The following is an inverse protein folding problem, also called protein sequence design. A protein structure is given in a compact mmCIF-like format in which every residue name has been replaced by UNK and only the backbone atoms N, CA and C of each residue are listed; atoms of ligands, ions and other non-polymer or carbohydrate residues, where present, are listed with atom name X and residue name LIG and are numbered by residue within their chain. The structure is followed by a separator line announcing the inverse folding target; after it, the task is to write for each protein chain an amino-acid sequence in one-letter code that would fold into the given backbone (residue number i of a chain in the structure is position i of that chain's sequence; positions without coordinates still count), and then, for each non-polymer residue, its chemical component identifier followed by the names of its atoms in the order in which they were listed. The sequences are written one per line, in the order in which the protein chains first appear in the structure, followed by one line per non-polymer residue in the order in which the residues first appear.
data_IF_055516413093
#
_entry.id   IF_055516413093
#
_cell.length_a   1.000
_cell.length_b   1.000
_cell.length_c   1.000
_cell.angle_alpha   90.00
_cell.angle_beta   90.00
_cell.angle_gamma   90.00
#
_symmetry.space_group_name_H-M   'P 1'
#
loop_
_entity.id
_entity.type
_entity.pdbx_description
1 polymer ?
#
# COMPACT_ATOMS: atom_id res chain seq x y z
N UNK A 1 41.16 7.18 -10.65
CA UNK A 1 39.73 6.15 -10.30
C UNK A 1 39.68 6.19 -8.67
N UNK A 2 38.22 6.89 -8.50
CA UNK A 2 37.75 6.79 -7.57
C UNK A 2 37.09 5.47 -7.02
N UNK A 3 38.04 4.32 -6.20
CA UNK A 3 37.05 3.34 -5.54
C UNK A 3 35.75 3.64 -4.76
N UNK A 4 34.66 3.64 -5.45
CA UNK A 4 33.49 3.39 -5.24
C UNK A 4 33.72 2.25 -3.92
N UNK A 5 33.81 3.26 -2.59
CA UNK A 5 33.76 2.42 -1.19
C UNK A 5 31.86 1.78 -1.34
N UNK A 6 32.56 0.71 -0.83
CA UNK A 6 30.76 -0.21 -0.47
C UNK A 6 29.91 0.84 0.45
N UNK A 7 28.59 1.28 0.60
CA UNK A 7 28.15 1.59 1.32
C UNK A 7 27.97 1.91 2.80
N UNK A 8 28.13 2.38 3.50
CA UNK A 8 28.56 2.31 5.05
C UNK A 8 26.66 0.98 5.55
N UNK A 9 25.69 1.53 5.19
CA UNK A 9 24.40 0.33 5.15
C UNK A 9 24.80 -1.14 4.64
N UNK A 10 25.94 -1.19 3.85
CA UNK A 10 26.15 -2.68 3.83
C UNK A 10 27.15 -3.57 4.18
N UNK A 11 28.12 -2.71 4.64
CA UNK A 11 29.02 -2.87 5.62
C UNK A 11 28.74 -2.96 7.15
N UNK A 12 28.05 -2.24 7.17
CA UNK A 12 27.29 -2.54 8.76
C UNK A 12 26.57 -3.36 8.96
N UNK A 13 25.94 -4.11 8.29
CA UNK A 13 24.57 -5.14 7.87
C UNK A 13 25.00 -6.01 8.60
N UNK A 14 24.09 -6.34 9.49
CA UNK A 14 24.11 -7.56 10.54
C UNK A 14 24.08 -8.60 9.76
N UNK A 15 24.87 -9.62 10.57
CA UNK A 15 25.49 -10.72 10.12
C UNK A 15 24.93 -11.91 11.05
N UNK A 16 23.85 -11.73 12.32
CA UNK A 16 23.86 -12.54 13.55
C UNK A 16 22.53 -12.19 14.02
N UNK A 17 21.79 -12.55 14.89
CA UNK A 17 20.35 -11.84 15.31
C UNK A 17 20.92 -11.28 16.34
N UNK A 18 21.95 -11.24 17.38
CA UNK A 18 22.58 -10.51 18.09
C UNK A 18 23.26 -9.34 18.00
N UNK A 19 23.68 -9.19 16.30
CA UNK A 19 23.64 -7.96 15.11
C UNK A 19 22.77 -6.92 15.36
N UNK A 20 21.60 -7.89 15.53
CA UNK A 20 20.27 -7.04 14.82
C UNK A 20 19.64 -6.03 15.89
N UNK A 21 19.41 -4.65 15.54
CA UNK A 21 19.10 -3.79 16.01
C UNK A 21 17.67 -3.74 16.11
N UNK A 22 16.82 -4.10 17.01
CA UNK A 22 15.47 -3.47 16.91
C UNK A 22 14.42 -4.76 16.60
N UNK A 23 13.39 -4.36 16.63
CA UNK A 23 12.29 -5.62 16.77
C UNK A 23 12.32 -6.75 18.14
N UNK A 24 12.69 -6.22 19.03
CA UNK A 24 12.86 -7.17 20.32
C UNK A 24 11.70 -8.21 20.40
N UNK A 25 10.44 -8.23 20.07
CA UNK A 25 9.31 -8.79 20.01
C UNK A 25 9.64 -9.73 18.77
N UNK A 26 10.58 -9.65 18.17
CA UNK A 26 10.60 -10.90 17.01
C UNK A 26 11.82 -11.41 17.03
N UNK A 27 12.87 -10.75 17.61
CA UNK A 27 14.62 -11.44 17.23
C UNK A 27 15.43 -11.21 18.75
N UNK A 28 14.43 -10.96 20.19
CA UNK A 28 14.54 -10.71 21.42
C UNK A 28 14.94 -12.20 21.82
N UNK A 29 15.16 -12.61 23.06
CA UNK A 29 15.48 -13.78 23.49
C UNK A 29 14.53 -15.22 23.62
N UNK A 30 13.45 -14.26 24.11
CA UNK A 30 12.24 -15.32 23.57
C UNK A 30 11.52 -15.35 22.18
N UNK A 31 12.29 -14.15 21.31
CA UNK A 31 11.56 -13.85 20.01
C UNK A 31 11.32 -15.33 18.95
N UNK A 32 10.49 -15.14 18.38
CA UNK A 32 10.22 -16.46 17.48
C UNK A 32 11.05 -16.84 16.26
N UNK A 33 11.58 -16.10 15.83
CA UNK A 33 13.48 -16.33 14.86
C UNK A 33 14.28 -16.98 15.53
N UNK A 34 14.47 -16.32 17.18
CA UNK A 34 15.37 -17.18 18.08
C UNK A 34 15.06 -18.74 17.80
N UNK A 35 14.08 -19.01 18.21
CA UNK A 35 13.22 -20.92 17.81
C UNK A 35 13.53 -21.02 16.66
N UNK A 36 13.70 -20.43 15.57
CA UNK A 36 13.46 -20.89 14.20
C UNK A 36 15.05 -21.20 13.99
N UNK A 37 15.97 -20.39 14.86
CA UNK A 37 17.17 -20.85 14.46
C UNK A 37 17.43 -22.13 15.56
N UNK A 38 17.38 -22.35 16.64
CA UNK A 38 17.09 -23.08 17.60
C UNK A 38 16.67 -24.40 16.82
N UNK A 39 15.64 -24.75 16.43
CA UNK A 39 14.95 -25.76 16.22
C UNK A 39 14.98 -26.42 14.44
N UNK A 40 15.78 -25.08 14.04
CA UNK A 40 16.01 -25.36 11.99
C UNK A 40 15.21 -25.70 11.73
N UNK A 41 13.79 -25.44 12.45
CA UNK A 41 12.44 -25.28 11.24
C UNK A 41 11.76 -24.07 11.19
N UNK A 42 11.63 -23.69 10.12
CA UNK A 42 11.63 -22.57 9.23
C UNK A 42 10.33 -22.31 8.53
N UNK A 43 9.16 -22.19 8.81
CA UNK A 43 7.54 -22.01 7.85
C UNK A 43 8.15 -21.26 6.99
N UNK A 44 7.01 -20.73 5.92
CA UNK A 44 6.45 -19.33 5.13
C UNK A 44 6.46 -18.38 5.87
N UNK A 45 6.68 -17.53 5.73
CA UNK A 45 6.12 -16.20 6.36
C UNK A 45 6.69 -15.10 5.49
N UNK A 46 5.80 -13.92 5.62
CA UNK A 46 5.85 -12.56 5.10
C UNK A 46 6.07 -11.39 6.02
N UNK A 47 7.44 -10.52 5.86
CA UNK A 47 7.56 -9.70 7.02
C UNK A 47 7.47 -8.63 6.00
N UNK A 48 6.23 -8.04 6.95
CA UNK A 48 5.47 -6.54 6.54
C UNK A 48 6.40 -5.37 7.47
N UNK A 49 6.45 -4.08 6.67
CA UNK A 49 6.61 -3.03 7.59
C UNK A 49 7.40 -2.04 6.57
N UNK A 50 7.84 -0.77 6.98
CA UNK A 50 8.33 0.53 6.67
C UNK A 50 9.85 -0.21 5.90
N UNK A 51 10.22 0.49 4.77
CA UNK A 51 11.49 0.36 4.25
C UNK A 51 12.41 0.83 5.44
N UNK A 52 14.09 0.46 4.93
CA UNK A 52 14.52 0.25 6.43
C UNK A 52 14.59 -0.34 7.34
N UNK A 53 13.72 -1.30 7.93
CA UNK A 53 13.57 -1.65 9.31
C UNK A 53 14.13 -3.17 9.18
N UNK A 54 15.17 -3.72 8.34
CA UNK A 54 16.30 -4.82 8.06
C UNK A 54 15.29 -6.11 7.55
N UNK A 55 14.01 -6.23 6.92
CA UNK A 55 13.64 -7.20 6.32
C UNK A 55 14.36 -7.78 5.50
N UNK A 56 15.23 -7.60 4.71
CA UNK A 56 16.00 -8.54 3.86
C UNK A 56 17.23 -9.04 4.51
N UNK A 57 17.91 -7.98 5.85
CA UNK A 57 18.57 -8.58 7.08
C UNK A 57 18.32 -9.58 7.49
N UNK A 58 17.15 -9.64 8.18
CA UNK A 58 16.94 -10.72 8.65
C UNK A 58 16.58 -12.41 7.90
N UNK A 59 16.24 -12.01 6.92
CA UNK A 59 15.78 -13.37 6.12
C UNK A 59 17.14 -13.89 5.20
N UNK A 60 18.15 -13.16 5.47
CA UNK A 60 19.51 -13.27 4.68
C UNK A 60 20.40 -14.13 6.39
N UNK A 61 20.02 -13.15 7.66
CA UNK A 61 20.54 -13.88 8.59
C UNK A 61 20.09 -15.81 8.89
N UNK A 62 18.71 -15.48 8.66
CA UNK A 62 17.72 -16.97 8.81
C UNK A 62 18.47 -17.92 8.00
N UNK A 63 18.74 -17.73 6.73
CA UNK A 63 19.63 -18.61 5.91
C UNK A 63 21.06 -18.92 5.86
N UNK A 64 21.70 -17.97 6.28
CA UNK A 64 22.95 -18.30 6.84
C UNK A 64 23.63 -18.84 8.04
N UNK A 65 22.56 -18.89 9.19
CA UNK A 65 22.34 -19.51 10.59
C UNK A 65 22.08 -20.87 10.39
N UNK A 66 20.93 -21.05 9.01
CA UNK A 66 20.59 -23.09 9.29
C UNK A 66 21.69 -23.27 7.72
N UNK A 67 22.61 -22.27 7.31
CA UNK A 67 23.71 -23.19 6.37
C UNK A 67 22.56 -23.22 5.03
N UNK A 68 21.08 -23.15 4.91
CA UNK A 68 20.22 -23.10 3.73
C UNK A 68 21.14 -22.38 2.35
N UNK A 69 20.59 -22.85 1.21
CA UNK A 69 20.74 -22.09 -0.20
C UNK A 69 19.79 -21.41 -0.34
N UNK A 70 20.52 -19.79 -0.34
CA UNK A 70 19.33 -18.55 -0.43
C UNK A 70 19.10 -18.18 -1.83
N UNK A 71 18.13 -18.20 -2.65
CA UNK A 71 17.65 -17.76 -3.25
C UNK A 71 16.75 -16.54 -3.71
N UNK A 72 17.22 -15.05 -4.42
CA UNK A 72 16.63 -13.84 -4.70
C UNK A 72 16.05 -13.53 -5.28
N UNK A 73 14.68 -13.31 -5.50
CA UNK A 73 14.15 -12.71 -6.54
C UNK A 73 13.51 -11.10 -6.38
N UNK A 74 13.73 -10.37 -6.99
CA UNK A 74 13.20 -8.56 -6.83
C UNK A 74 11.96 -8.89 -8.03
N UNK A 75 10.76 -8.93 -7.15
CA UNK A 75 9.78 -8.34 -7.88
C UNK A 75 9.53 -7.63 -8.85
N UNK A 76 10.09 -6.25 -8.67
CA UNK A 76 10.22 -5.16 -9.88
C UNK A 76 10.75 -5.48 -10.87
N UNK A 77 11.84 -6.60 -10.85
CA UNK A 77 12.37 -6.72 -12.05
C UNK A 77 12.68 -8.46 -12.70
N UNK A 78 12.02 -9.01 -11.71
CA UNK A 78 11.82 -10.57 -11.90
C UNK A 78 10.52 -10.82 -12.38
N UNK A 79 10.31 -11.54 -14.07
CA UNK A 79 9.57 -12.10 -14.56
C UNK A 79 8.83 -13.71 -13.66
N UNK A 80 8.32 -14.24 -14.70
CA UNK A 80 7.76 -15.66 -14.37
C UNK A 80 8.43 -16.78 -14.95
N UNK A 81 9.53 -16.46 -15.91
CA UNK A 81 10.77 -16.70 -16.17
C UNK A 81 11.58 -17.40 -15.15
N UNK A 82 12.06 -16.38 -14.46
CA UNK A 82 13.31 -16.13 -13.82
C UNK A 82 12.46 -16.98 -12.07
N UNK A 83 11.23 -16.72 -12.00
CA UNK A 83 10.64 -17.49 -10.46
C UNK A 83 10.33 -19.06 -11.30
N UNK A 84 10.22 -19.72 -12.32
CA UNK A 84 10.09 -20.79 -12.63
C UNK A 84 11.88 -21.55 -12.32
N UNK A 85 12.46 -20.56 -12.70
CA UNK A 85 13.83 -21.09 -13.29
C UNK A 85 14.93 -21.53 -12.28
N UNK A 86 14.18 -20.76 -10.86
CA UNK A 86 14.95 -20.79 -9.47
C UNK A 86 13.69 -22.08 -8.79
N UNK A 87 12.63 -22.02 -8.94
CA UNK A 87 12.04 -22.74 -8.57
C UNK A 87 12.44 -24.39 -9.30
N UNK A 88 12.43 -24.79 -9.83
CA UNK A 88 13.72 -26.00 -10.88
C UNK A 88 14.89 -26.20 -10.74
N UNK A 89 15.72 -24.99 -10.09
CA UNK A 89 16.97 -25.41 -9.55
C UNK A 89 16.68 -25.32 -8.03
N UNK A 90 15.52 -25.03 -7.22
CA UNK A 90 15.45 -25.35 -5.89
C UNK A 90 14.86 -27.27 -5.75
N UNK A 91 14.07 -27.07 -6.90
CA UNK A 91 13.33 -29.00 -6.94
C UNK A 91 14.51 -30.04 -7.31
N UNK A 92 15.66 -29.30 -8.32
CA UNK A 92 17.07 -30.23 -8.17
C UNK A 92 18.24 -30.88 -6.71
N UNK A 93 18.19 -29.15 -6.40
CA UNK A 93 18.61 -29.32 -4.79
C UNK A 93 18.32 -30.20 -3.59
N UNK A 94 16.50 -29.94 -3.52
CA UNK A 94 15.84 -30.93 -2.81
C UNK A 94 16.23 -32.09 -2.80
N UNK A 95 16.91 -32.95 -3.72
CA UNK A 95 17.10 -34.04 -4.25
C UNK A 95 18.02 -34.47 -3.08
N UNK A 96 19.12 -33.33 -3.43
CA UNK A 96 20.90 -33.90 -2.83
C UNK A 96 20.45 -33.20 -1.16
N UNK A 97 19.82 -32.47 -0.79
CA UNK A 97 19.49 -32.03 0.53
C UNK A 97 18.28 -32.62 1.31
N UNK A 98 18.33 -32.41 2.75
CA UNK A 98 17.11 -32.62 3.34
C UNK A 98 16.32 -31.23 4.11
N UNK A 99 16.74 -30.34 3.47
CA UNK A 99 16.21 -28.62 4.37
C UNK A 99 15.92 -28.26 2.74
N UNK A 100 14.62 -28.16 3.08
CA UNK A 100 14.52 -27.09 1.27
C UNK A 100 15.10 -25.77 1.65
N UNK A 101 15.84 -25.14 0.22
CA UNK A 101 16.22 -23.95 0.37
C UNK A 101 15.42 -22.79 0.64
N UNK A 102 15.75 -21.52 0.44
CA UNK A 102 15.07 -20.23 1.25
C UNK A 102 14.73 -19.64 0.22
N UNK A 103 13.67 -19.45 -0.42
CA UNK A 103 13.25 -18.62 -1.30
C UNK A 103 12.72 -16.69 -0.89
N UNK A 104 13.79 -16.27 -1.30
CA UNK A 104 13.50 -14.52 -0.68
C UNK A 104 12.89 -13.87 -1.83
N UNK A 105 11.79 -13.35 -1.62
CA UNK A 105 11.35 -12.35 -2.81
C UNK A 105 11.13 -11.15 -2.47
N UNK A 106 11.73 -10.35 -2.84
CA UNK A 106 11.52 -8.85 -2.14
C UNK A 106 10.51 -7.88 -2.71
N UNK A 107 9.99 -7.44 -2.20
CA UNK A 107 8.87 -6.39 -2.33
C UNK A 107 7.50 -7.25 -3.23
N UNK A 108 7.16 -8.79 -2.48
CA UNK A 108 6.30 -9.31 -2.99
C UNK A 108 4.98 -9.02 -3.67
N UNK A 109 4.54 -7.74 -2.78
CA UNK A 109 2.96 -7.28 -3.71
C UNK A 109 3.15 -6.53 -4.90
N UNK A 110 4.29 -6.43 -6.04
CA UNK A 110 4.81 -5.96 -7.25
C UNK A 110 4.19 -7.45 -8.19
N UNK A 111 4.24 -8.70 -7.55
CA UNK A 111 4.31 -9.73 -8.48
C UNK A 111 2.94 -9.74 -8.96
N UNK A 112 2.09 -9.91 -9.90
CA UNK A 112 1.18 -10.28 -10.18
C UNK A 112 0.53 -11.45 -9.85
N UNK A 113 -0.85 -11.53 -10.03
CA UNK A 113 -1.88 -12.79 -9.47
C UNK A 113 -1.06 -14.48 -10.04
N UNK A 114 -0.91 -14.17 -11.17
CA UNK A 114 0.08 -15.35 -12.09
C UNK A 114 1.36 -15.63 -11.41
N UNK A 115 2.12 -14.99 -11.16
CA UNK A 115 3.42 -15.15 -10.80
C UNK A 115 3.25 -15.22 -9.16
N UNK A 116 2.44 -14.76 -8.16
CA UNK A 116 1.95 -15.13 -6.60
C UNK A 116 1.57 -16.82 -7.12
N UNK A 117 1.04 -17.31 -7.94
CA UNK A 117 -0.26 -18.41 -8.34
C UNK A 117 1.38 -19.74 -8.82
N UNK A 118 2.67 -19.47 -9.14
CA UNK A 118 3.33 -20.05 -9.69
C UNK A 118 4.17 -20.77 -8.32
N UNK A 119 3.88 -20.11 -7.35
CA UNK A 119 5.01 -20.04 -5.48
C UNK A 119 3.95 -21.17 -5.02
N UNK A 120 2.67 -21.46 -5.50
CA UNK A 120 1.63 -22.00 -4.27
C UNK A 120 2.81 -23.30 -4.09
N UNK A 121 2.46 -24.39 -4.94
CA UNK A 121 2.79 -25.67 -5.46
C UNK A 121 4.16 -25.68 -4.87
N UNK A 122 5.25 -24.89 -5.30
CA UNK A 122 6.47 -25.25 -4.25
C UNK A 122 6.61 -24.87 -3.34
N UNK A 123 5.66 -24.33 -2.52
CA UNK A 123 5.00 -23.49 -0.82
C UNK A 123 4.81 -24.85 -0.29
N UNK A 124 3.57 -25.39 -0.84
CA UNK A 124 2.71 -26.36 -0.73
C UNK A 124 3.48 -28.07 -0.79
N UNK A 125 4.30 -28.13 -1.37
CA UNK A 125 4.65 -29.26 -1.09
C UNK A 125 6.56 -29.17 -0.77
N UNK A 126 6.51 -27.88 0.01
CA UNK A 126 7.51 -27.66 0.66
C UNK A 126 8.94 -27.59 -0.17
N UNK A 127 9.10 -27.51 -1.72
CA UNK A 127 10.53 -27.54 -2.58
C UNK A 127 11.02 -26.37 -2.02
N UNK A 128 10.54 -25.00 -1.42
CA UNK A 128 10.91 -23.91 -0.92
C UNK A 128 10.47 -23.46 0.18
N UNK A 129 11.11 -22.96 1.47
CA UNK A 129 10.54 -21.96 2.22
C UNK A 129 10.40 -20.86 1.45
N UNK A 130 9.12 -20.54 1.40
CA UNK A 130 9.50 -18.52 1.22
C UNK A 130 9.20 -17.78 2.28
N UNK A 131 10.45 -16.19 1.88
CA UNK A 131 10.40 -15.48 2.72
C UNK A 131 9.63 -14.63 1.63
N UNK A 132 8.57 -13.63 1.81
CA UNK A 132 8.11 -12.97 1.32
C UNK A 132 8.55 -11.29 2.20
N UNK A 133 9.00 -10.29 1.22
CA UNK A 133 9.12 -8.72 2.37
C UNK A 133 8.21 -7.80 1.66
N UNK A 134 7.71 -7.04 1.80
CA UNK A 134 6.86 -5.76 1.41
C UNK A 134 6.96 -4.68 2.50
N UNK A 135 6.32 -3.62 2.06
CA UNK A 135 6.24 -2.56 2.54
C UNK A 135 4.52 -2.22 2.20
N UNK A 136 4.22 -2.90 1.62
CA UNK A 136 2.19 -2.93 1.27
C UNK A 136 1.67 -3.91 2.39
N UNK A 137 0.12 -3.49 3.01
CA UNK A 137 -0.56 -4.16 3.43
C UNK A 137 -0.66 -5.81 2.87
N UNK A 138 -0.32 -7.20 3.08
CA UNK A 138 -0.33 -8.28 2.28
C UNK A 138 -1.62 -8.81 2.74
N UNK A 139 -2.52 -8.63 3.24
CA UNK A 139 -4.12 -9.05 3.52
C UNK A 139 -4.40 -8.33 1.82
N UNK A 140 -3.94 -7.22 0.95
CA UNK A 140 -5.03 -6.55 -0.01
C UNK A 140 -3.61 -7.49 -1.55
N UNK A 141 -2.66 -7.27 -1.21
CA UNK A 141 -1.47 -7.31 -2.17
C UNK A 141 -1.36 -8.78 -2.74
N UNK A 142 -1.48 -9.68 -1.25
CA UNK A 142 -1.02 -11.40 -1.67
C UNK A 142 -2.37 -12.08 -1.57
N UNK A 143 -2.05 -13.15 -2.84
CA UNK A 143 -3.41 -14.04 -2.71
C UNK A 143 -3.67 -14.64 -1.45
N UNK A 144 -4.95 -14.87 -1.12
CA UNK A 144 -5.09 -15.60 -0.08
C UNK A 144 -4.29 -16.81 0.42
N UNK A 145 -4.56 -17.51 -0.99
CA UNK A 145 -4.10 -18.82 -1.16
C UNK A 145 -2.91 -19.21 -0.97
N UNK A 146 -1.82 -17.84 -0.80
CA UNK A 146 -0.49 -17.86 -0.55
C UNK A 146 -0.63 -17.75 0.74
N UNK A 147 -1.32 -16.59 1.36
CA UNK A 147 -1.36 -15.77 2.79
C UNK A 147 -1.35 -16.77 3.47
N UNK A 148 -2.33 -18.01 3.18
CA UNK A 148 -2.79 -18.93 3.92
C UNK A 148 -2.10 -19.95 4.63
N UNK A 149 -0.86 -20.11 3.94
CA UNK A 149 0.55 -20.82 3.80
C UNK A 149 1.34 -20.42 4.48
N UNK A 150 1.59 -18.95 4.67
CA UNK A 150 2.72 -18.14 5.44
C UNK A 150 2.24 -17.49 6.65
N UNK A 151 2.87 -17.19 7.83
CA UNK A 151 2.76 -16.77 8.45
C UNK A 151 3.01 -15.25 8.40
N UNK A 152 2.44 -14.08 9.01
CA UNK A 152 2.79 -12.51 8.61
C UNK A 152 3.73 -12.29 10.11
N UNK A 153 4.62 -11.39 9.73
CA UNK A 153 5.30 -10.82 10.55
C UNK A 153 5.50 -9.30 10.47
N UNK A 154 4.77 -9.16 11.72
CA UNK A 154 5.15 -7.00 11.46
C UNK A 154 6.23 -6.36 11.99
N UNK A 155 7.03 -5.95 11.00
CA UNK A 155 8.42 -4.90 11.82
C UNK A 155 7.94 -3.40 11.99
N UNK A 156 8.66 -3.15 12.86
CA UNK A 156 8.22 -1.49 13.21
C UNK A 156 9.46 -0.59 12.84
N UNK A 157 9.10 0.96 12.50
CA UNK A 157 10.41 1.82 12.51
C UNK A 157 11.12 1.68 13.82
N UNK A 158 12.32 1.93 13.68
CA UNK A 158 13.37 1.97 14.94
C UNK A 158 12.95 3.02 15.38
N UNK A 159 12.97 2.81 17.41
CA UNK A 159 12.76 4.25 18.19
C UNK A 159 14.09 5.03 17.58
N UNK A 160 13.82 6.06 18.39
CA UNK A 160 15.12 7.04 18.70
C UNK A 160 16.17 6.21 19.57
N UNK A 161 15.94 5.33 20.61
CA UNK A 161 17.10 4.64 21.68
C UNK A 161 17.51 3.57 20.15
N UNK A 162 16.74 2.90 19.46
CA UNK A 162 17.36 1.67 18.69
C UNK A 162 18.45 2.99 17.57
N UNK A 163 18.08 3.74 16.90
CA UNK A 163 18.57 4.60 16.53
C UNK A 163 19.91 5.01 16.72
N UNK A 164 20.07 5.44 18.02
CA UNK A 164 21.29 6.06 18.91
C UNK A 164 22.06 4.83 19.24
N UNK A 165 21.54 3.60 19.52
CA UNK A 165 22.42 2.67 19.13
C UNK A 165 22.93 1.78 17.76
N UNK A 166 22.71 2.28 16.91
CA UNK A 166 23.07 2.02 15.20
C UNK A 166 24.22 3.02 15.15
N UNK A 167 23.62 4.39 15.85
CA UNK A 167 24.94 5.78 15.21
C UNK A 167 26.20 5.36 16.16
N UNK A 168 25.86 5.29 17.70
CA UNK A 168 26.83 4.40 18.19
C UNK A 168 28.15 3.65 17.77
N UNK A 169 27.08 2.08 17.34
CA UNK A 169 27.47 0.46 16.67
C UNK A 169 28.70 1.54 15.42
N UNK A 170 27.74 2.03 15.01
CA UNK A 170 28.33 2.95 13.27
C UNK A 170 29.88 3.63 13.98
N UNK A 171 29.83 4.41 14.60
CA UNK A 171 30.86 5.24 14.78
C UNK A 171 32.21 4.36 15.42
N UNK A 172 31.46 3.41 16.30
CA UNK A 172 33.19 2.45 16.82
C UNK A 172 33.20 0.94 16.19
N UNK A 173 32.77 0.89 14.99
CA UNK A 173 33.13 -0.22 14.54
C UNK A 173 33.23 -0.22 12.95
N UNK A 174 32.94 1.12 11.82
CA UNK A 174 33.39 1.12 11.01
C UNK A 174 34.50 1.17 10.29
N UNK A 175 35.58 0.73 10.11
CA UNK A 175 36.69 1.46 10.14
C UNK A 175 37.65 2.41 8.99
N UNK A 176 36.63 2.81 7.92
CA UNK A 176 36.40 4.40 7.78
C UNK A 176 35.43 5.48 8.71
N UNK A 177 35.10 5.53 9.54
CA UNK A 177 34.22 6.29 10.73
C UNK A 177 35.26 6.53 11.81
N UNK A 178 35.72 5.16 11.86
CA UNK A 178 37.15 5.20 12.90
C UNK A 178 38.30 6.25 12.75
N UNK A 179 38.72 6.62 11.25
CA UNK A 179 39.73 6.93 11.19
C UNK A 179 39.35 8.48 11.09
N UNK A 180 38.29 8.88 10.90
CA UNK A 180 37.82 10.27 10.98
C UNK A 180 37.49 11.03 12.74
N UNK A 181 37.91 12.08 12.84
CA UNK A 181 37.44 12.66 14.26
C UNK A 181 36.17 13.27 14.00
N UNK A 182 35.31 12.66 14.55
CA UNK A 182 33.87 12.46 14.74
C UNK A 182 33.38 13.12 16.23
N UNK A 183 32.60 14.04 16.36
CA UNK A 183 32.11 14.89 17.70
C UNK A 183 30.56 14.66 17.07
N UNK A 184 29.57 13.66 18.19
CA UNK A 184 28.45 13.86 17.86
C UNK A 184 27.57 15.03 19.14
N UNK A 185 27.48 16.13 19.09
CA UNK A 185 27.03 17.02 19.90
C UNK A 185 24.88 17.03 19.96
N UNK A 186 24.44 16.62 18.68
CA UNK A 186 23.17 16.45 18.59
C UNK A 186 22.62 15.65 17.57
N UNK A 187 21.52 14.86 18.02
CA UNK A 187 21.11 13.49 16.82
C UNK A 187 19.68 13.74 16.24
N UNK A 188 19.12 14.73 17.04
CA UNK A 188 17.26 15.15 16.79
C UNK A 188 17.24 15.04 15.16
N UNK A 189 18.02 15.93 14.49
CA UNK A 189 17.99 16.08 13.18
C UNK A 189 18.03 15.08 12.64
N UNK A 190 19.28 13.96 12.37
CA UNK A 190 19.88 12.42 12.02
C UNK A 190 18.50 11.70 12.71
N UNK A 191 17.67 11.30 13.70
CA UNK A 191 16.78 10.48 13.31
C UNK A 191 15.61 11.22 13.09
N UNK A 192 15.16 12.16 13.27
CA UNK A 192 13.84 13.20 12.55
C UNK A 192 13.94 12.84 10.82
N UNK A 193 15.42 12.81 9.94
CA UNK A 193 15.87 12.64 9.01
C UNK A 193 15.77 11.16 8.29
N UNK A 194 15.89 10.33 9.21
CA UNK A 194 15.52 8.52 8.88
C UNK A 194 14.68 8.37 9.24
N UNK A 195 13.61 8.90 10.18
CA UNK A 195 12.40 8.72 10.35
C UNK A 195 12.16 7.17 10.54
N UNK A 196 13.24 6.40 11.50
CA UNK A 196 12.82 5.23 11.88
C UNK A 196 13.86 3.95 11.20
N UNK A 197 14.09 4.12 9.81
CA UNK A 197 14.95 3.73 8.49
C UNK A 197 16.39 3.94 9.41
N UNK A 198 17.23 2.85 9.49
CA UNK A 198 18.51 2.24 9.85
C UNK A 198 19.23 2.56 8.27
N UNK A 199 18.96 2.11 7.00
CA UNK A 199 19.63 2.51 6.26
C UNK A 199 19.89 4.00 5.74
N UNK A 200 18.69 4.90 6.32
CA UNK A 200 18.26 5.79 5.81
C UNK A 200 19.58 6.52 6.63
N UNK A 201 19.50 6.36 8.06
CA UNK A 201 20.71 6.75 9.33
C UNK A 201 21.69 6.82 8.67
N UNK A 202 22.26 5.65 8.26
CA UNK A 202 23.53 5.30 7.53
C UNK A 202 24.04 5.59 6.49
N UNK A 203 23.07 6.10 5.23
CA UNK A 203 23.37 6.95 4.36
C UNK A 203 23.54 8.58 4.96
N UNK A 204 23.01 9.00 5.72
CA UNK A 204 22.51 10.40 5.82
C UNK A 204 24.32 10.48 6.98
N UNK A 205 24.61 9.35 7.97
CA UNK A 205 25.96 9.51 7.96
C UNK A 205 27.11 9.44 6.99
N UNK A 206 26.81 8.57 6.47
CA UNK A 206 27.94 8.35 5.03
C UNK A 206 28.32 10.29 4.54
N UNK A 207 26.77 10.40 3.75
CA UNK A 207 27.00 12.10 3.40
C UNK A 207 27.25 12.77 4.64
N UNK A 208 27.40 13.10 5.73
CA UNK A 208 27.62 14.05 6.36
C UNK A 208 29.00 14.25 6.56
N UNK A 209 29.45 13.08 6.68
CA UNK A 209 30.98 12.66 7.26
C UNK A 209 31.51 12.68 5.67
N UNK A 210 31.04 12.22 4.65
CA UNK A 210 32.13 12.51 3.38
C UNK A 210 32.21 14.19 2.54
N UNK A 211 31.49 14.91 3.42
CA UNK A 211 31.56 16.19 2.84
C UNK A 211 32.31 16.97 3.34
N UNK A 212 33.17 16.56 4.47
CA UNK A 212 34.18 17.37 5.15
C UNK A 212 35.36 16.64 5.52
N UNK A 213 36.29 17.43 4.96
CA UNK A 213 38.24 16.95 5.49
C UNK A 213 38.84 17.16 6.37
N UNK A 214 37.80 17.03 7.59
CA UNK A 214 38.73 17.09 8.63
C UNK A 214 37.54 16.65 9.75
N UNK A 215 37.75 17.65 10.69
CA UNK A 215 37.15 17.31 12.38
C UNK A 215 35.31 17.36 11.85
N UNK A 216 34.65 16.39 11.91
CA UNK A 216 33.01 16.34 11.67
C UNK A 216 32.49 16.73 12.71
N UNK A 217 31.49 17.59 13.52
CA UNK A 217 30.97 18.05 14.68
C UNK A 217 29.65 18.05 14.16
N UNK A 218 28.70 16.96 14.36
CA UNK A 218 27.58 16.81 13.69
C UNK A 218 26.30 17.76 15.16
N UNK A 219 25.64 18.43 14.32
CA UNK A 219 24.88 19.29 14.90
C UNK A 219 23.33 19.42 14.30
N UNK A 220 22.47 19.72 14.67
CA UNK A 220 20.85 19.59 13.86
C UNK A 220 21.51 20.54 12.59
N UNK A 221 21.86 21.62 13.21
CA UNK A 221 22.33 22.69 12.11
C UNK A 221 22.96 22.17 10.63
N UNK A 222 24.28 21.59 11.20
CA UNK A 222 24.79 20.75 10.26
C UNK A 222 24.61 19.99 9.36
N UNK A 223 24.06 19.06 10.19
CA UNK A 223 22.66 17.76 9.04
C UNK A 223 22.05 18.26 8.67
N UNK A 224 21.21 19.27 9.22
CA UNK A 224 20.24 20.13 8.12
C UNK A 224 20.91 20.65 6.94
N UNK A 225 21.70 21.13 6.77
CA UNK A 225 22.36 22.40 5.67
C UNK A 225 23.48 21.30 4.67
N UNK A 226 23.23 20.25 5.15
CA UNK A 226 23.98 19.04 4.57
C UNK A 226 23.12 18.62 3.61
N UNK A 227 21.77 18.46 4.14
CA UNK A 227 20.95 17.70 3.48
C UNK A 227 20.02 18.29 2.74
N UNK A 228 19.64 20.02 3.10
CA UNK A 228 18.70 21.09 2.46
C UNK A 228 19.70 21.11 0.48
N UNK A 229 21.18 21.00 0.72
CA UNK A 229 22.06 21.01 -0.22
C UNK A 229 21.98 19.96 -1.74
N UNK A 230 21.00 18.55 -0.75
CA UNK A 230 20.53 17.54 -1.68
C UNK A 230 19.08 17.23 -1.46
N UNK A 231 18.51 17.72 -1.87
CA UNK A 231 16.97 17.38 -1.59
C UNK A 231 16.06 16.29 -2.38
N UNK A 232 16.89 15.57 -3.06
CA UNK A 232 17.09 14.62 -3.39
C UNK A 232 16.10 13.72 -2.48
N UNK A 233 16.81 13.71 -1.57
CA UNK A 233 16.19 12.57 -0.56
C UNK A 233 14.49 12.67 -0.09
N UNK A 234 13.18 12.88 -0.45
CA UNK A 234 12.35 12.88 0.01
C UNK A 234 11.89 11.19 -0.33
N UNK A 235 11.33 10.33 0.68
CA UNK A 235 11.44 8.84 0.68
C UNK A 235 9.80 8.85 0.06
N UNK A 236 9.92 8.64 -1.20
CA UNK A 236 8.24 8.49 -1.90
C UNK A 236 7.81 7.62 -1.05
N UNK A 237 8.35 6.36 -0.67
CA UNK A 237 7.38 5.43 0.02
C UNK A 237 7.89 5.05 1.58
N UNK A 238 8.26 5.97 2.24
CA UNK A 238 7.81 5.75 3.57
C UNK A 238 6.53 6.50 4.06
N UNK A 239 6.50 5.64 6.09
CA UNK A 239 5.60 5.86 6.62
C UNK A 239 4.93 7.34 6.33
N UNK A 240 5.95 8.42 6.82
CA UNK A 240 5.36 10.07 6.19
C UNK A 240 4.25 10.47 5.05
N UNK A 241 4.79 9.31 4.25
CA UNK A 241 4.36 9.94 2.87
C UNK A 241 2.34 9.40 2.98
N UNK A 242 2.21 8.33 3.37
CA UNK A 242 0.84 7.84 3.91
C UNK A 242 0.17 8.40 5.19
N UNK A 243 1.13 9.01 5.79
CA UNK A 243 0.65 9.62 6.97
C UNK A 243 0.02 11.38 6.56
N UNK A 244 0.76 12.03 5.03
CA UNK A 244 0.66 12.94 4.66
C UNK A 244 -0.78 13.23 3.64
N UNK A 245 -0.54 11.90 3.00
CA UNK A 245 -1.64 11.35 2.29
C UNK A 245 -2.71 11.56 3.09
N UNK A 246 -2.94 10.72 4.48
CA UNK A 246 -3.92 10.13 5.08
C UNK A 246 -4.94 11.39 5.61
N UNK A 247 -3.40 12.89 6.14
CA UNK A 247 -4.15 14.04 6.23
C UNK A 247 -4.89 14.89 5.30
N UNK A 248 -4.36 14.65 3.65
CA UNK A 248 -4.92 15.36 3.21
C UNK A 248 -6.04 14.75 2.78
N UNK A 249 -6.65 13.42 2.50
CA UNK A 249 -7.75 13.12 2.60
C UNK A 249 -8.54 13.72 3.21
N UNK A 250 -8.21 13.18 4.67
CA UNK A 250 -9.15 13.54 5.68
C UNK A 250 -9.28 15.17 6.08
N UNK A 251 -8.59 16.17 5.54
CA UNK A 251 -9.37 17.66 5.14
C UNK A 251 -9.46 18.04 4.52
N UNK A 252 -9.68 17.27 3.38
CA UNK A 252 -10.62 17.31 1.91
C UNK A 252 -12.01 16.78 2.57
N UNK A 253 -12.13 15.83 2.86
CA UNK A 253 -13.26 15.17 3.46
C UNK A 253 -14.20 16.14 4.72
N UNK A 254 -12.71 16.44 5.59
CA UNK A 254 -13.62 17.24 7.05
C UNK A 254 -14.04 18.50 6.65
N UNK A 255 -13.64 18.85 5.23
CA UNK A 255 -14.19 20.62 5.06
C UNK A 255 -13.04 21.47 4.97
N UNK A 256 -11.53 20.92 5.69
CA UNK A 256 -10.91 22.37 5.82
C UNK A 256 -9.69 22.32 4.43
N UNK A 257 -10.17 23.69 3.51
CA UNK A 257 -9.77 23.69 2.56
C UNK A 257 -7.90 24.23 2.86
N UNK A 258 -7.44 25.01 3.67
CA UNK A 258 -6.59 25.30 4.15
C UNK A 258 -5.90 24.24 4.54
N UNK A 259 -6.32 23.31 5.68
CA UNK A 259 -5.31 22.03 6.04
C UNK A 259 -4.91 21.32 4.75
N UNK A 260 -6.09 21.14 3.92
CA UNK A 260 -5.96 20.52 2.73
C UNK A 260 -4.84 20.77 1.79
N UNK A 261 -4.63 22.20 1.24
CA UNK A 261 -3.57 23.18 0.71
C UNK A 261 -2.33 23.09 1.02
N UNK A 262 -2.19 23.12 2.73
CA UNK A 262 -0.66 22.70 3.18
C UNK A 262 -0.56 21.43 3.26
N UNK A 263 -1.36 20.45 3.19
CA UNK A 263 -1.25 18.91 2.86
C UNK A 263 -0.87 18.58 1.67
N UNK A 264 -1.05 19.36 0.51
CA UNK A 264 -1.26 19.38 -0.65
C UNK A 264 0.37 19.61 -0.90
N UNK A 265 0.87 21.19 -0.26
CA UNK A 265 2.12 21.92 -0.56
C UNK A 265 2.95 21.07 0.09
N UNK A 266 2.89 20.08 1.44
CA UNK A 266 3.79 19.15 1.71
C UNK A 266 4.24 17.91 1.06
N UNK A 267 2.60 17.40 0.12
CA UNK A 267 3.23 16.14 -0.96
C UNK A 267 4.02 16.54 -1.91
N UNK A 268 4.11 18.17 -2.25
CA UNK A 268 4.90 18.29 -3.93
C UNK A 268 6.10 18.92 -3.30
N UNK A 269 5.82 19.68 -2.03
CA UNK A 269 7.81 19.73 -1.50
C UNK A 269 8.68 18.57 -1.68
N UNK A 270 7.70 17.68 -0.89
CA UNK A 270 8.32 16.63 -1.04
C UNK A 270 8.78 15.30 -1.95
N UNK A 271 7.94 16.07 -3.40
CA UNK A 271 8.33 15.32 -4.26
C UNK A 271 7.28 14.25 -4.79
N UNK A 272 6.01 14.60 -4.28
CA UNK A 272 5.12 13.40 -4.66
C UNK A 272 4.60 13.66 -6.04
N UNK A 273 4.59 12.56 -6.96
CA UNK A 273 4.18 12.40 -8.24
C UNK A 273 2.44 13.14 -8.36
N UNK A 274 2.24 14.56 -9.56
CA UNK A 274 0.80 15.19 -9.03
C UNK A 274 0.57 14.51 -9.76
N UNK A 275 0.50 13.28 -10.49
CA UNK A 275 -0.56 12.09 -10.91
C UNK A 275 -1.40 11.30 -10.22
N UNK A 276 0.06 10.81 -8.88
CA UNK A 276 -1.06 9.91 -7.99
C UNK A 276 -1.99 10.93 -6.80
N UNK A 277 -1.44 12.21 -6.68
CA UNK A 277 -2.12 13.17 -5.99
C UNK A 277 -3.17 13.85 -6.69
N UNK A 278 -3.49 13.67 -7.74
CA UNK A 278 -4.82 14.04 -8.60
C UNK A 278 -5.67 13.04 -8.64
N UNK A 279 -5.15 11.39 -9.01
CA UNK A 279 -6.08 10.50 -9.08
C UNK A 279 -6.86 10.39 -7.49
N UNK A 280 -6.15 10.58 -6.24
CA UNK A 280 -6.87 10.51 -5.24
C UNK A 280 -7.90 11.64 -5.08
N UNK A 281 -7.40 12.83 -5.80
CA UNK A 281 -8.70 13.85 -6.00
C UNK A 281 -9.92 12.98 -6.67
N UNK A 282 -9.62 12.52 -7.66
CA UNK A 282 -10.64 11.69 -8.68
C UNK A 282 -11.66 10.49 -7.54
N UNK A 283 -10.84 9.79 -6.74
CA UNK A 283 -11.30 9.33 -5.70
C UNK A 283 -12.44 9.77 -4.79
N UNK A 284 -11.81 10.87 -4.06
CA UNK A 284 -12.54 11.67 -2.96
C UNK A 284 -13.76 12.54 -3.36
N UNK A 285 -13.45 12.14 -4.72
CA UNK A 285 -14.97 13.26 -5.42
C UNK A 285 -15.90 11.92 -5.86
N UNK A 286 -15.61 10.93 -6.31
CA UNK A 286 -16.82 9.95 -5.81
C UNK A 286 -16.91 9.28 -4.87
N UNK A 287 -15.81 9.05 -3.71
CA UNK A 287 -16.04 8.64 -2.14
C UNK A 287 -17.07 9.67 -1.73
N UNK A 288 -16.53 10.59 -0.95
CA UNK A 288 -16.74 11.88 -0.25
C UNK A 288 -17.74 12.51 -0.45
N UNK A 289 -17.54 13.10 -1.74
CA UNK A 289 -19.28 14.38 -2.77
C UNK A 289 -19.90 13.54 -3.16
N UNK A 290 -19.58 12.80 -4.26
CA UNK A 290 -20.92 12.17 -5.20
C UNK A 290 -21.76 12.80 -5.37
N UNK A 291 -22.99 12.14 -4.98
CA UNK A 291 -24.42 12.72 -5.76
C UNK A 291 -24.41 14.18 -5.18
N UNK A 292 -23.88 14.54 -4.01
CA UNK A 292 -24.10 15.74 -3.39
C UNK A 292 -23.59 16.82 -4.13
N UNK A 293 -22.44 16.65 -4.92
CA UNK A 293 -22.04 17.69 -6.22
C UNK A 293 -21.58 16.76 -7.18
N UNK A 294 -22.39 16.00 -8.70
CA UNK A 294 -21.75 15.47 -9.67
C UNK A 294 -20.65 16.09 -10.27
N UNK A 295 -20.41 17.72 -10.29
CA UNK A 295 -19.48 18.05 -10.85
C UNK A 295 -18.25 17.80 -10.68
N UNK A 296 -18.32 17.82 -9.00
CA UNK A 296 -17.30 17.29 -8.16
C UNK A 296 -16.17 16.49 -9.19
N UNK A 297 -16.54 15.18 -9.20
CA UNK A 297 -16.02 14.02 -10.52
C UNK A 297 -15.53 14.72 -11.94
N UNK A 298 -16.35 15.41 -12.32
CA UNK A 298 -16.20 16.03 -13.92
C UNK A 298 -14.59 16.64 -13.59
N UNK A 299 -14.57 17.86 -12.38
CA UNK A 299 -13.30 18.75 -12.43
C UNK A 299 -11.97 17.94 -11.68
N UNK A 300 -12.19 17.21 -10.65
CA UNK A 300 -11.49 15.58 -10.74
C UNK A 300 -10.37 15.18 -11.94
N UNK A 301 -11.53 14.68 -12.55
CA UNK A 301 -10.87 14.06 -13.92
C UNK A 301 -10.42 14.93 -14.65
N UNK A 302 -11.02 16.35 -14.86
CA UNK A 302 -10.03 17.16 -15.85
C UNK A 302 -8.92 17.93 -15.73
N UNK A 303 -8.70 17.47 -13.83
CA UNK A 303 -7.85 17.90 -13.13
C UNK A 303 -6.72 16.95 -13.64
N UNK A 304 -7.17 15.41 -13.61
CA UNK A 304 -5.82 14.36 -13.67
C UNK A 304 -5.22 14.57 -15.12
N UNK A 305 -6.12 14.75 -16.41
CA UNK A 305 -5.72 15.00 -18.06
C UNK A 305 -4.78 16.25 -17.79
N UNK A 306 -4.95 17.16 -17.40
CA UNK A 306 -4.31 18.42 -17.28
C UNK A 306 -2.74 18.33 -16.60
N UNK A 307 -2.87 17.95 -15.33
CA UNK A 307 -1.90 17.06 -14.41
C UNK A 307 -0.59 16.91 -15.28
N UNK A 308 -1.23 15.56 -16.42
CA UNK A 308 -0.54 14.72 -17.23
C UNK A 308 -0.07 15.86 -18.92
N UNK A 309 -0.29 16.76 -18.91
CA UNK A 309 -0.26 17.25 -20.26
C UNK A 309 0.59 18.39 -19.92
N UNK A 310 0.50 19.23 -18.73
CA UNK A 310 1.14 20.72 -18.62
C UNK A 310 2.48 20.05 -17.67
N UNK A 311 2.30 18.94 -16.23
CA UNK A 311 3.42 18.77 -15.84
C UNK A 311 3.57 20.23 -14.73
N UNK A 312 4.58 19.34 -13.81
CA UNK A 312 5.64 20.66 -12.89
C UNK A 312 5.85 21.70 -13.55
N UNK A 313 6.45 22.90 -13.46
CA UNK A 313 5.54 23.46 -11.98
C UNK A 313 4.08 24.02 -11.86
N UNK A 314 4.07 24.49 -12.73
CA UNK A 314 2.52 24.60 -13.40
C UNK A 314 1.05 23.69 -12.59
N UNK A 315 1.26 22.43 -13.05
CA UNK A 315 0.39 21.47 -12.42
C UNK A 315 0.09 21.64 -11.27
N UNK A 316 0.52 22.39 -9.93
CA UNK A 316 0.48 22.60 -8.53
C UNK A 316 -0.90 24.10 -8.72
N UNK A 317 -1.55 24.68 -9.86
CA UNK A 317 -2.29 25.26 -9.81
C UNK A 317 -3.77 24.30 -9.67
N UNK A 318 -3.92 23.81 -10.81
CA UNK A 318 -4.99 22.83 -10.95
C UNK A 318 -4.68 22.07 -10.40
N UNK A 319 -4.13 21.49 -9.48
CA UNK A 319 -4.24 20.53 -7.75
C UNK A 319 -4.28 21.81 -7.25
N UNK A 320 -4.33 22.39 -6.58
CA UNK A 320 -4.70 23.44 -5.89
C UNK A 320 -6.27 24.09 -6.02
N UNK A 321 -6.25 24.06 -7.18
CA UNK A 321 -8.15 24.42 -7.33
C UNK A 321 -9.26 23.76 -6.90
N UNK A 322 -8.59 22.34 -7.55
CA UNK A 322 -9.61 20.85 -7.60
C UNK A 322 -9.80 20.96 -5.76
N UNK A 323 -8.30 20.73 -5.45
CA UNK A 323 -8.25 20.87 -3.78
C UNK A 323 -9.36 21.52 -2.93
N UNK A 324 -9.44 22.99 -3.37
CA UNK A 324 -9.95 23.22 -2.42
C UNK A 324 -11.60 23.43 -2.92
N UNK A 325 -11.85 22.86 -4.63
CA UNK A 325 -13.52 22.62 -4.99
C UNK A 325 -13.88 21.94 -4.09
N UNK A 326 -13.50 20.62 -3.83
CA UNK A 326 -13.73 19.43 -3.04
C UNK A 326 -13.55 19.66 -1.70
N UNK A 327 -12.54 20.50 -0.99
CA UNK A 327 -12.92 20.31 0.12
C UNK A 327 -14.22 21.61 0.92
N UNK A 328 -14.64 22.22 -0.22
CA UNK A 328 -16.13 23.15 -0.15
C UNK A 328 -16.86 22.56 -0.53
N UNK A 329 -17.07 21.61 -1.35
CA UNK A 329 -17.94 20.97 -2.12
C UNK A 329 -19.23 20.49 -0.55
N UNK A 330 -20.24 20.41 -0.83
CA UNK A 330 -21.37 19.42 -0.17
C UNK A 330 -20.89 17.90 0.25
N UNK A 331 -20.70 17.44 1.17
CA UNK A 331 -20.32 15.87 1.51
C UNK A 331 -21.48 14.84 0.88
N UNK A 332 -21.18 13.70 0.45
CA UNK A 332 -22.10 12.40 0.64
C UNK A 332 -21.55 11.45 -0.04
N UNK A 333 -21.25 10.56 0.93
CA UNK A 333 -21.02 8.88 0.76
C UNK A 333 -22.16 7.99 0.21
N UNK A 334 -23.11 8.14 0.07
CA UNK A 334 -24.38 7.49 0.08
C UNK A 334 -24.51 6.64 -1.20
N UNK A 335 -23.71 6.74 -2.72
CA UNK A 335 -23.03 5.97 -3.43
C UNK A 335 -22.08 5.00 -3.32
N UNK A 336 -21.24 4.94 -1.91
CA UNK A 336 -19.97 4.46 -1.93
C UNK A 336 -20.67 3.59 -0.77
N UNK A 337 -21.50 3.78 0.39
CA UNK A 337 -22.40 3.05 1.25
C UNK A 337 -23.29 1.86 0.59
N UNK A 338 -24.22 2.35 -0.41
CA UNK A 338 -24.84 1.89 -1.60
C UNK A 338 -24.11 0.15 -1.76
N UNK A 339 -22.99 0.72 -2.82
CA UNK A 339 -22.16 -0.68 -3.60
C UNK A 339 -21.76 -1.40 -1.88
N UNK A 340 -21.24 -1.14 -1.16
CA UNK A 340 -20.48 -1.91 -0.18
C UNK A 340 -21.39 -2.40 0.28
N UNK A 341 -23.10 -2.08 0.82
CA UNK A 341 -23.53 -2.97 1.45
C UNK A 341 -24.01 -3.86 0.46
N UNK A 342 -24.46 -3.46 -0.76
CA UNK A 342 -24.90 -4.58 -2.04
C UNK A 342 -23.93 -5.75 -1.88
N UNK A 343 -22.64 -5.36 -2.09
CA UNK A 343 -21.54 -6.27 -2.54
C UNK A 343 -21.47 -7.38 -1.46
N UNK A 344 -21.08 -6.67 -0.01
CA UNK A 344 -21.31 -7.56 1.45
C UNK A 344 -22.74 -8.33 1.31
N UNK A 345 -24.06 -8.15 1.05
CA UNK A 345 -24.95 -8.76 0.95
C UNK A 345 -24.73 -9.53 0.15
N UNK A 346 -24.07 -9.95 -1.00
CA UNK A 346 -24.19 -10.84 -2.02
C UNK A 346 -23.11 -11.63 -1.92
N UNK A 347 -21.53 -11.63 -1.11
CA UNK A 347 -20.88 -12.07 -1.07
C UNK A 347 -21.20 -12.98 0.18
N UNK A 348 -22.10 -12.67 1.12
CA UNK A 348 -22.94 -13.73 2.29
C UNK A 348 -24.26 -14.42 1.43
N UNK A 349 -24.91 -13.75 0.78
CA UNK A 349 -25.74 -14.25 0.44
C UNK A 349 -25.70 -15.84 -0.30
N UNK A 350 -26.23 -16.98 0.43
CA UNK A 350 -25.74 -18.55 0.23
C UNK A 350 -27.03 -18.88 -0.70
N UNK A 351 -27.89 -17.62 -1.10
CA UNK A 351 -29.27 -18.73 -1.78
C UNK A 351 -28.99 -18.13 -3.54
N UNK A 352 -29.37 -19.13 -4.28
CA UNK A 352 -29.29 -18.99 -5.46
C UNK A 352 -30.83 -18.21 -5.69
N UNK A 353 -30.64 -16.97 -6.12
CA UNK A 353 -31.89 -16.16 -6.16
C UNK A 353 -31.75 -15.53 -7.77
N UNK A 354 -32.77 -16.35 -8.39
CA UNK A 354 -32.76 -16.36 -9.62
C UNK A 354 -33.19 -14.93 -10.60
N UNK A 355 -32.86 -14.24 -11.35
CA UNK A 355 -33.13 -12.70 -12.02
C UNK A 355 -34.91 -13.15 -12.21
N UNK A 356 -35.77 -12.03 -12.10
CA UNK A 356 -37.25 -12.14 -12.60
C UNK A 356 -37.10 -12.78 -14.04
N UNK A 357 -38.48 -13.45 -14.39
CA UNK A 357 -38.62 -13.91 -15.64
C UNK A 357 -38.80 -12.41 -16.52
N UNK A 358 -39.20 -11.54 -16.50
CA UNK A 358 -40.12 -10.61 -16.97
C UNK A 358 -38.16 -9.25 -17.59
N UNK A 359 -37.64 -9.83 -17.04
CA UNK A 359 -36.16 -8.80 -17.20
C UNK A 359 -35.43 -9.18 -17.86
N UNK A 360 -35.51 -11.16 -18.35
CA UNK A 360 -34.48 -11.70 -18.84
C UNK A 360 -34.87 -11.52 -20.48
N UNK A 361 -33.84 -11.54 -21.61
CA UNK A 361 -34.07 -11.37 -22.88
C UNK A 361 -34.41 -12.85 -23.44
N UNK A 362 -35.34 -12.76 -24.16
CA UNK A 362 -35.65 -14.23 -24.91
C UNK A 362 -35.08 -13.97 -25.80
N UNK A 363 -34.10 -14.95 -26.63
CA UNK A 363 -33.06 -14.67 -27.81
C UNK A 363 -33.76 -15.94 -28.88
N UNK A 364 -34.23 -16.74 -27.67
CA UNK A 364 -34.49 -17.95 -28.76
C UNK A 364 -36.07 -18.74 -28.12
N UNK A 365 -36.68 -19.17 -29.23
CA UNK A 365 -38.08 -19.38 -29.33
C UNK A 365 -38.06 -20.50 -28.20
N UNK A 366 -37.33 -21.28 -27.42
CA UNK A 366 -37.62 -21.91 -26.42
C UNK A 366 -37.73 -20.87 -25.37
N UNK A 367 -36.59 -20.02 -25.08
CA UNK A 367 -36.78 -18.97 -24.26
C UNK A 367 -38.26 -18.35 -23.74
N UNK A 368 -38.86 -17.85 -25.37
CA UNK A 368 -39.98 -17.33 -25.31
C UNK A 368 -41.23 -18.09 -24.95
N UNK A 369 -41.35 -19.61 -25.15
CA UNK A 369 -41.76 -20.28 -24.22
C UNK A 369 -42.05 -20.96 -22.96
N UNK A 370 -40.81 -20.59 -22.81
CA UNK A 370 -40.12 -20.56 -21.21
C UNK A 370 -40.40 -19.06 -20.29
N UNK A 371 -41.18 -18.49 -20.80
CA UNK A 371 -41.55 -16.88 -20.23
C UNK A 371 -41.29 -16.05 -19.83
N UNK A 372 -39.70 -15.42 -20.56
CA UNK A 372 -38.44 -14.85 -20.45
C UNK A 372 -38.98 -13.37 -21.04
N UNK A 373 -39.35 -12.36 -20.34
CA UNK A 373 -39.39 -10.90 -21.06
C UNK A 373 -41.16 -11.04 -20.86
N UNK A 374 -42.04 -11.88 -20.66
CA UNK A 374 -43.24 -12.08 -20.19
C UNK A 374 -43.68 -11.25 -19.76
N UNK A 375 -44.49 -9.80 -19.88
CA UNK A 375 -44.79 -9.20 -19.11
C UNK A 375 -44.00 -8.13 -18.36
N UNK A 376 -42.68 -7.79 -19.44
CA UNK A 376 -41.82 -6.64 -19.38
C UNK A 376 -42.80 -5.34 -19.65
N UNK A 377 -42.45 -4.52 -19.06
CA UNK A 377 -43.02 -2.62 -20.07
C UNK A 377 -42.01 -2.25 -20.30
N UNK A 378 -41.76 -1.18 -21.05
CA UNK A 378 -40.66 -0.66 -21.55
C UNK A 378 -41.40 0.71 -21.03
N UNK A 379 -40.36 1.42 -20.00
CA UNK A 379 -40.78 2.69 -19.22
C UNK A 379 -40.94 3.59 -20.19
N UNK A 380 -40.43 3.83 -21.49
CA UNK A 380 -40.71 5.08 -22.38
C UNK A 380 -41.98 4.98 -22.67
N UNK A 381 -42.75 3.90 -22.77
CA UNK A 381 -44.00 3.50 -23.43
C UNK A 381 -45.28 4.32 -21.99
N UNK A 382 -44.36 4.23 -20.86
CA UNK A 382 -45.48 4.35 -20.06
C UNK A 382 -44.82 6.11 -19.28
N UNK A 383 -44.49 7.04 -19.95
CA UNK A 383 -43.79 8.55 -19.31
C UNK A 383 -42.83 8.21 -18.63
N UNK A 384 -41.90 7.34 -19.03
CA UNK A 384 -40.05 7.19 -18.08
C UNK A 384 -40.53 6.10 -16.91
N UNK A 385 -41.60 5.82 -16.32
CA UNK A 385 -42.35 4.73 -15.03
C UNK A 385 -43.27 4.04 -15.32
N UNK A 386 -42.95 2.40 -15.14
CA UNK A 386 -43.76 1.97 -15.80
C UNK A 386 -44.29 0.91 -14.22
N UNK A 387 -43.66 1.07 -13.32
CA UNK A 387 -43.85 0.51 -11.67
C UNK A 387 -43.57 -0.53 -11.69
N UNK A 388 -42.77 -1.20 -12.66
CA UNK A 388 -42.42 -3.16 -12.11
C UNK A 388 -41.60 -3.34 -10.85
N UNK A 389 -41.66 -4.56 -10.56
CA UNK A 389 -40.41 -5.26 -9.28
C UNK A 389 -39.34 -5.62 -10.32
N UNK A 390 -38.10 -4.44 -9.93
CA UNK A 390 -36.99 -5.05 -10.81
C UNK A 390 -36.25 -6.10 -10.11
N UNK A 391 -36.27 -6.41 -8.63
CA UNK A 391 -35.77 -7.22 -7.06
C UNK A 391 -36.39 -8.35 -7.56
N UNK A 392 -35.58 -9.04 -7.18
CA UNK A 392 -35.86 -11.07 -7.01
C UNK A 392 -37.53 -10.85 -5.69
N UNK A 393 -38.22 -11.66 -5.99
CA UNK A 393 -39.44 -11.71 -4.90
C UNK A 393 -38.91 -11.89 -2.67
N UNK A 394 -37.41 -12.43 -3.28
CA UNK A 394 -37.64 -12.66 -1.66
C UNK A 394 -36.36 -11.36 -1.25
N UNK A 395 -36.38 -10.35 -2.84
CA UNK A 395 -35.56 -8.81 -1.98
C UNK A 395 -36.54 -7.71 -2.12
N UNK A 396 -37.54 -8.26 -2.46
CA UNK A 396 -38.61 -6.99 -2.25
C UNK A 396 -38.98 -5.98 -1.23
N UNK A 397 -38.60 -4.90 -1.98
CA UNK A 397 -38.83 -3.49 -0.94
C UNK A 397 -37.64 -3.58 0.00
N UNK A 398 -36.38 -4.48 -0.54
CA UNK A 398 -34.83 -4.12 0.31
C UNK A 398 -34.35 -2.91 -0.43
N UNK A 399 -33.40 -2.23 0.56
CA UNK A 399 -32.89 -0.58 0.17
C UNK A 399 -31.19 -0.80 0.38
N UNK A 400 -30.41 -0.46 -0.25
CA UNK A 400 -28.75 -0.37 -0.44
C UNK A 400 -28.54 0.93 -0.87
N UNK A 401 -29.61 1.48 -1.55
CA UNK A 401 -29.20 2.95 -1.65
C UNK A 401 -30.24 3.92 -0.71
N UNK A 402 -29.93 4.96 -0.07
CA UNK A 402 -30.30 5.86 0.86
C UNK A 402 -29.59 7.63 0.49
N UNK A 403 -30.48 8.11 0.13
CA UNK A 403 -30.31 9.21 0.01
C UNK A 403 -30.10 10.23 1.30
N UNK A 404 -28.83 10.84 0.87
CA UNK A 404 -27.95 11.85 2.09
C UNK A 404 -28.92 13.09 1.72
N UNK A 405 -30.39 13.20 2.54
CA UNK A 405 -31.24 14.58 2.14
C UNK A 405 -30.61 15.79 3.21
N UNK A 406 -29.22 15.74 3.70
CA UNK A 406 -28.66 16.82 4.40
C UNK A 406 -28.43 17.97 3.20
N UNK A 407 -28.11 17.42 1.91
CA UNK A 407 -27.34 18.11 0.57
C UNK A 407 -29.02 18.29 0.08
N UNK A 408 -29.02 19.35 -1.12
CA UNK A 408 -30.35 19.97 -1.84
C UNK A 408 -30.16 18.98 -3.25
N UNK A 409 -29.32 18.10 -3.55
CA UNK A 409 -28.92 17.47 -4.79
C UNK A 409 -29.86 16.40 -4.33
N UNK A 410 -29.32 15.36 -3.37
CA UNK A 410 -29.64 13.91 -2.90
C UNK A 410 -31.41 14.34 -1.78
N UNK A 411 -31.47 15.35 -1.98
CA UNK A 411 -33.45 15.70 -0.99
C UNK A 411 -34.05 15.70 -2.37
N UNK A 412 -33.39 16.02 -3.23
CA UNK A 412 -34.73 15.92 -4.86
C UNK A 412 -34.75 14.91 -5.09
N UNK A 413 -32.88 13.79 -5.34
CA UNK A 413 -33.78 12.56 -5.71
C UNK A 413 -34.50 11.22 -4.87
N UNK A 414 -34.22 12.12 -3.78
CA UNK A 414 -35.49 11.12 -2.57
C UNK A 414 -36.08 11.69 -2.70
N UNK A 415 -36.67 12.79 -3.07
CA UNK A 415 -38.26 13.13 -3.64
C UNK A 415 -38.83 12.30 -4.70
N UNK A 416 -38.31 12.52 -6.18
CA UNK A 416 -38.33 11.88 -7.28
C UNK A 416 -38.82 9.95 -6.61
N UNK A 417 -37.34 9.72 -6.06
CA UNK A 417 -37.82 8.06 -5.62
C UNK A 417 -39.18 8.23 -4.85
N UNK A 418 -39.42 8.92 -3.90
CA UNK A 418 -40.69 8.56 -3.18
C UNK A 418 -42.11 8.79 -4.20
N UNK A 419 -42.40 10.01 -4.71
CA UNK A 419 -43.23 10.03 -6.06
C UNK A 419 -43.36 8.66 -7.04
N UNK A 420 -42.25 8.57 -7.43
CA UNK A 420 -42.11 6.82 -8.29
C UNK A 420 -42.40 6.20 -7.88
N UNK A 421 -42.22 5.57 -6.89
CA UNK A 421 -42.23 3.99 -5.76
C UNK A 421 -42.94 3.90 -4.77
N UNK A 422 -43.62 5.71 -4.20
CA UNK A 422 -44.32 5.67 -3.37
C UNK A 422 -44.34 4.84 -1.86
N UNK A 423 -44.72 3.59 -1.96
CA UNK A 423 -45.21 2.47 -0.72
C UNK A 423 -43.71 1.75 -0.91
N UNK A 424 -43.41 1.62 -2.08
CA UNK A 424 -42.10 0.23 -1.64
C UNK A 424 -40.89 0.69 -1.41
N UNK A 425 -40.64 1.92 -1.13
CA UNK A 425 -39.31 2.84 -0.17
C UNK A 425 -39.67 3.19 0.88
N UNK A 426 -40.90 3.18 1.59
CA UNK A 426 -40.74 3.36 2.55
C UNK A 426 -39.99 3.67 3.51
#
# INVERSE_FOLDING_TARGET
MLSMSIPLAERLRPRTLDEYIGQAHLVGQNGVFRKFLETGNVPSFILWGPPGVGKTTLAKIVATTLKRPFYTLSAVTSGVKEVREVLESARKQKFFDSKPPILFIDEIHRFNKSQQDSLLGAVEQGVVTLIGATTENPSFEVISPLLSRCQVYILQPMTDGELQTLLDRALATDPELKTREIEVQETEALFRFSGGDARKLLNILDIITGAADGKVTITNQYVTDCLQQNIALYDKNGEQHYDVISAFIKSVRGSDPNAAIYYLARMLAGGEEPRFIARRLVILASEDIGLANPNALLLANACFDTVHKIGMPEARITLAETTIYLATSPKSNSAYMAINQALSFVEHDTTNRPVPLHLRNAPTKLMDQAGYGKGYKYAHDYGGFAGLEFMPETLKGKKFYEPNTRNAAEAKIAACIRELWKVKYK
#
